data_IF_656371601570
#
_entry.id   IF_656371601570
#
_cell.length_a   1.000
_cell.length_b   1.000
_cell.length_c   1.000
_cell.angle_alpha   90.00
_cell.angle_beta   90.00
_cell.angle_gamma   90.00
#
_symmetry.space_group_name_H-M   'P 1'
#
loop_
_entity.id
_entity.type
_entity.pdbx_description
1 polymer ?
#
# COMPACT_ATOMS: atom_id res chain seq x y z
N UNK A 1 -2.64 -44.70 70.85
CA UNK A 1 -2.53 -43.31 70.92
C UNK A 1 -2.35 -43.10 69.47
N UNK A 2 -2.91 -42.60 68.15
CA UNK A 2 -2.54 -42.46 67.14
C UNK A 2 -3.16 -41.41 66.18
N UNK A 3 -3.05 -40.22 66.25
CA UNK A 3 -3.70 -39.27 65.49
C UNK A 3 -3.29 -39.21 64.42
N UNK A 4 -4.64 -39.15 63.53
CA UNK A 4 -5.20 -39.09 62.04
C UNK A 4 -4.88 -37.76 61.98
N UNK A 5 -4.23 -36.76 61.06
CA UNK A 5 -4.63 -35.68 60.48
C UNK A 5 -4.98 -35.81 59.32
N UNK A 6 -6.33 -35.05 59.04
CA UNK A 6 -7.17 -35.00 57.69
C UNK A 6 -6.63 -33.69 57.10
N UNK A 7 -5.90 -33.92 55.38
CA UNK A 7 -5.87 -33.05 54.88
C UNK A 7 -6.83 -32.92 53.69
N UNK A 8 -7.36 -31.25 54.02
CA UNK A 8 -8.46 -30.93 53.00
C UNK A 8 -7.41 -30.29 52.06
N UNK A 9 -8.03 -31.15 50.51
CA UNK A 9 -7.98 -30.63 49.93
C UNK A 9 -8.32 -29.52 48.59
N UNK A 10 -8.34 -28.14 49.09
CA UNK A 10 -9.36 -27.10 47.92
C UNK A 10 -8.61 -27.11 47.05
N UNK A 11 -9.91 -27.63 45.98
CA UNK A 11 -10.01 -27.46 44.54
C UNK A 11 -10.27 -25.92 44.50
N UNK A 12 -9.19 -25.15 43.76
CA UNK A 12 -9.49 -23.48 43.07
C UNK A 12 -9.94 -24.15 41.56
N UNK A 13 -11.39 -23.97 41.58
CA UNK A 13 -12.08 -23.84 39.68
C UNK A 13 -11.42 -22.58 39.04
N UNK A 14 -10.24 -22.33 38.79
CA UNK A 14 -10.10 -21.60 37.59
C UNK A 14 -10.99 -20.93 36.58
N UNK A 15 -11.96 -20.53 36.88
CA UNK A 15 -12.95 -19.68 35.47
C UNK A 15 -11.67 -18.76 34.60
N UNK A 16 -11.28 -19.74 33.66
CA UNK A 16 -10.88 -19.16 32.26
C UNK A 16 -11.69 -18.14 31.71
N UNK A 17 -11.99 -17.12 32.28
CA UNK A 17 -12.60 -16.18 30.84
C UNK A 17 -12.02 -16.27 30.32
N UNK A 18 -12.48 -16.75 28.52
CA UNK A 18 -11.93 -16.53 27.39
C UNK A 18 -12.19 -15.57 27.14
N UNK A 19 -11.66 -14.04 26.78
CA UNK A 19 -12.02 -13.30 26.78
C UNK A 19 -11.67 -13.36 25.24
N UNK A 20 -13.42 -13.21 24.18
CA UNK A 20 -13.64 -13.22 23.31
C UNK A 20 -12.32 -11.41 22.97
N UNK A 21 -11.24 -12.06 22.41
CA UNK A 21 -11.12 -10.31 21.50
C UNK A 21 -11.82 -10.36 20.06
N UNK A 22 -12.76 -9.42 20.03
CA UNK A 22 -13.32 -8.85 19.37
C UNK A 22 -12.13 -8.91 18.16
N UNK A 23 -12.38 -9.78 16.90
CA UNK A 23 -11.42 -9.51 15.86
C UNK A 23 -11.85 -7.87 15.19
N UNK A 24 -11.54 -7.25 15.88
CA UNK A 24 -11.34 -5.46 14.92
C UNK A 24 -10.50 -5.97 13.79
N UNK A 25 -11.14 -5.37 12.66
CA UNK A 25 -10.74 -6.11 11.63
C UNK A 25 -9.51 -4.74 11.20
N UNK A 26 -8.60 -5.65 10.08
CA UNK A 26 -7.64 -4.62 9.95
C UNK A 26 -7.74 -3.33 9.32
N UNK A 27 -8.73 -2.85 9.33
CA UNK A 27 -9.33 -1.60 8.85
C UNK A 27 -10.75 -1.77 7.39
N UNK A 28 -10.43 -0.71 7.13
CA UNK A 28 -11.52 -0.72 5.74
C UNK A 28 -10.57 0.06 4.43
N UNK A 29 -10.58 -0.77 3.20
CA UNK A 29 -9.93 0.01 1.84
C UNK A 29 -10.48 0.21 1.24
N UNK A 30 -10.80 1.39 0.50
CA UNK A 30 -11.15 1.74 -1.04
C UNK A 30 -9.90 1.61 -2.29
N UNK A 31 -10.62 0.64 -2.42
CA UNK A 31 -9.81 0.03 -4.00
C UNK A 31 -10.28 0.77 -5.19
N UNK A 32 -9.46 1.12 -6.22
CA UNK A 32 -10.04 1.91 -6.77
C UNK A 32 -9.28 1.31 -8.05
N UNK A 33 -10.37 1.00 -8.91
CA UNK A 33 -9.59 -0.47 -10.03
C UNK A 33 -10.76 -0.03 -10.79
N UNK A 34 -10.75 -0.38 -12.31
CA UNK A 34 -11.93 -0.64 -13.20
C UNK A 34 -12.74 -1.95 -12.80
N UNK A 35 -13.66 -1.65 -13.04
CA UNK A 35 -14.95 -2.71 -13.03
C UNK A 35 -14.82 -3.44 -14.40
N UNK A 36 -13.69 -3.47 -15.26
CA UNK A 36 -13.67 -4.24 -16.75
C UNK A 36 -12.37 -4.13 -16.92
N UNK A 37 -11.65 -4.46 -16.13
CA UNK A 37 -9.97 -4.46 -16.24
C UNK A 37 -9.48 -5.17 -17.68
N UNK A 38 -8.87 -4.62 -18.38
CA UNK A 38 -7.91 -5.04 -19.62
C UNK A 38 -7.14 -6.44 -18.91
N UNK A 39 -7.62 -7.61 -19.53
CA UNK A 39 -6.58 -9.11 -19.12
C UNK A 39 -7.49 -9.71 -17.45
N UNK A 40 -7.93 -9.15 -17.05
CA UNK A 40 -8.92 -9.85 -16.25
C UNK A 40 -9.01 -9.70 -15.05
N UNK A 41 -8.04 -10.57 -14.34
CA UNK A 41 -8.42 -11.15 -12.92
C UNK A 41 -6.99 -10.50 -11.89
N UNK A 42 -6.39 -9.89 -12.64
CA UNK A 42 -4.98 -9.13 -11.33
C UNK A 42 -5.15 -8.74 -10.18
N UNK A 43 -6.55 -7.95 -10.84
CA UNK A 43 -7.01 -6.87 -9.36
C UNK A 43 -8.15 -7.68 -8.06
N UNK A 44 -8.64 -8.50 -8.97
CA UNK A 44 -9.50 -8.87 -7.77
C UNK A 44 -8.52 -10.63 -7.02
N UNK A 45 -7.40 -10.67 -7.65
CA UNK A 45 -6.22 -11.14 -6.76
C UNK A 45 -5.57 -9.98 -5.73
N UNK A 46 -5.39 -9.08 -6.11
CA UNK A 46 -5.00 -7.95 -4.87
C UNK A 46 -6.13 -7.98 -4.24
N UNK A 47 -7.58 -7.69 -4.61
CA UNK A 47 -8.78 -7.78 -3.53
C UNK A 47 -8.51 -8.65 -2.72
N UNK A 48 -8.53 -10.00 -2.95
CA UNK A 48 -8.37 -11.16 -2.47
C UNK A 48 -7.15 -11.22 -1.26
N UNK A 49 -6.33 -10.79 -1.81
CA UNK A 49 -5.10 -10.99 -0.74
C UNK A 49 -5.43 -9.59 0.21
N UNK A 50 -5.89 -8.40 0.27
CA UNK A 50 -6.08 -7.22 0.87
C UNK A 50 -7.21 -8.32 2.22
N UNK A 51 -8.38 -8.53 1.67
CA UNK A 51 -9.31 -9.46 2.74
C UNK A 51 -8.45 -10.75 3.44
N UNK A 52 -7.81 -10.97 2.77
CA UNK A 52 -6.64 -12.24 3.30
C UNK A 52 -5.90 -11.52 4.66
N UNK A 53 -5.75 -10.63 4.21
CA UNK A 53 -4.99 -9.19 5.61
C UNK A 53 -6.03 -8.94 6.57
N UNK A 54 -7.02 -9.05 6.19
CA UNK A 54 -8.26 -8.84 7.34
C UNK A 54 -9.14 -7.68 7.16
N UNK A 55 -8.44 -6.92 5.84
CA UNK A 55 -9.24 -5.32 5.49
C UNK A 55 -10.46 -5.86 4.83
N UNK A 56 -11.86 -5.06 5.37
CA UNK A 56 -12.94 -4.62 4.56
C UNK A 56 -12.62 -3.84 3.09
N UNK A 57 -12.80 -4.29 1.96
CA UNK A 57 -12.53 -3.65 1.03
C UNK A 57 -13.56 -3.41 -0.01
N UNK A 58 -13.46 -2.03 -0.15
CA UNK A 58 -14.62 -1.37 -1.38
C UNK A 58 -14.50 -1.24 -2.70
N UNK A 59 -14.71 -1.62 -3.48
CA UNK A 59 -13.90 -1.45 -4.69
C UNK A 59 -14.78 -0.11 -5.63
N UNK A 60 -13.93 0.82 -6.14
CA UNK A 60 -14.92 1.82 -6.88
C UNK A 60 -13.67 1.85 -8.69
N UNK A 61 -14.19 3.36 -9.46
CA UNK A 61 -13.71 3.23 -10.32
C UNK A 61 -12.97 4.77 -10.37
N UNK A 62 -12.69 5.24 -8.82
CA UNK A 62 -12.88 6.61 -8.77
C UNK A 62 -12.94 7.65 -9.33
N UNK A 63 -13.71 7.90 -10.11
CA UNK A 63 -13.94 8.98 -10.67
C UNK A 63 -15.86 9.43 -9.99
N UNK A 64 -16.54 9.87 -10.77
CA UNK A 64 -18.11 10.66 -10.52
C UNK A 64 -18.98 9.37 -9.76
N UNK A 65 -18.99 9.81 -8.48
CA UNK A 65 -19.51 8.95 -7.36
C UNK A 65 -18.65 8.48 -6.65
N UNK A 66 -17.75 8.72 -6.61
CA UNK A 66 -16.81 7.78 -5.39
C UNK A 66 -16.98 8.09 -4.29
N UNK A 67 -16.93 7.36 -3.26
CA UNK A 67 -16.94 7.40 -2.04
C UNK A 67 -16.31 8.48 -1.20
N UNK A 68 -16.53 9.00 -0.34
CA UNK A 68 -15.80 9.59 0.90
C UNK A 68 -14.85 9.08 0.86
N UNK A 69 -13.38 9.34 1.04
CA UNK A 69 -12.23 8.86 1.33
C UNK A 69 -12.13 8.51 2.86
N UNK A 70 -12.14 9.93 3.40
CA UNK A 70 -12.25 9.83 4.89
C UNK A 70 -13.21 8.93 5.69
N UNK A 71 -14.56 7.70 4.75
CA UNK A 71 -14.95 6.90 5.23
C UNK A 71 -14.05 5.52 5.39
N UNK A 72 -12.53 4.80 5.17
CA UNK A 72 -11.60 4.56 4.94
C UNK A 72 -10.19 4.64 5.69
N UNK A 73 -9.82 3.63 5.70
CA UNK A 73 -8.20 3.65 6.88
C UNK A 73 -7.19 3.75 5.97
N UNK A 74 -7.10 3.53 3.97
CA UNK A 74 -6.41 3.43 3.41
C UNK A 74 -7.08 3.74 2.02
N UNK A 75 -6.75 4.36 0.95
CA UNK A 75 -6.89 4.26 -0.43
C UNK A 75 -5.66 3.50 -1.35
N UNK A 76 -6.03 2.47 -1.91
CA UNK A 76 -5.49 1.41 -2.59
C UNK A 76 -5.52 1.73 -4.40
N UNK A 77 -4.76 2.22 -5.22
CA UNK A 77 -5.42 2.95 -6.37
C UNK A 77 -3.88 1.90 -7.59
N UNK A 78 -4.88 0.86 -8.39
CA UNK A 78 -4.61 0.30 -9.66
C UNK A 78 -4.17 1.23 -10.33
N UNK A 79 -3.46 0.34 -11.32
CA UNK A 79 -2.80 1.00 -12.73
C UNK A 79 -3.91 0.28 -13.55
N UNK A 80 -4.77 -0.32 -13.63
CA UNK A 80 -6.52 -0.47 -14.22
C UNK A 80 -7.41 0.72 -14.47
N UNK A 81 -7.04 1.78 -13.10
CA UNK A 81 -7.70 3.38 -13.41
C UNK A 81 -7.74 4.15 -14.51
N UNK A 82 -8.53 4.80 -15.00
CA UNK A 82 -8.57 5.12 -16.57
C UNK A 82 -7.91 6.45 -15.90
N UNK A 83 -6.52 6.66 -15.96
CA UNK A 83 -5.74 7.60 -15.80
C UNK A 83 -5.83 9.03 -16.49
N UNK A 84 -6.22 8.77 -17.60
CA UNK A 84 -6.68 9.99 -18.39
C UNK A 84 -8.00 10.97 -18.22
N UNK A 85 -8.85 9.94 -17.57
CA UNK A 85 -10.20 10.79 -17.10
C UNK A 85 -9.74 11.09 -15.91
N UNK A 86 -8.66 10.84 -15.10
CA UNK A 86 -8.31 11.67 -13.87
C UNK A 86 -7.71 12.89 -14.22
N UNK A 87 -6.83 12.62 -15.22
CA UNK A 87 -6.56 14.14 -15.61
C UNK A 87 -7.10 14.80 -16.69
N UNK A 88 -8.33 14.52 -17.41
CA UNK A 88 -9.32 15.17 -18.07
C UNK A 88 -9.83 16.34 -17.18
N UNK A 89 -10.40 15.97 -15.98
CA UNK A 89 -11.00 16.20 -15.00
C UNK A 89 -9.46 16.68 -13.60
N UNK A 90 -9.04 18.01 -13.71
CA UNK A 90 -8.01 18.11 -12.80
C UNK A 90 -8.62 18.26 -11.13
N UNK A 91 -9.96 18.55 -10.88
CA UNK A 91 -10.75 18.24 -9.73
C UNK A 91 -11.04 16.81 -9.64
N UNK A 92 -10.98 15.90 -10.43
CA UNK A 92 -10.91 14.51 -10.25
C UNK A 92 -9.68 14.09 -9.69
N UNK A 93 -8.81 14.37 -10.23
CA UNK A 93 -7.08 13.99 -9.32
C UNK A 93 -6.78 14.50 -8.12
N UNK A 94 -7.26 16.14 -8.24
CA UNK A 94 -6.54 16.25 -6.50
C UNK A 94 -7.54 16.33 -5.58
N UNK A 95 -8.80 15.37 -6.15
CA UNK A 95 -9.43 14.65 -4.70
C UNK A 95 -8.33 13.33 -3.96
N UNK A 96 -8.12 13.01 -4.67
CA UNK A 96 -7.18 11.88 -4.38
C UNK A 96 -5.63 12.52 -4.09
N UNK A 97 -4.96 13.41 -4.95
CA UNK A 97 -3.73 13.92 -3.93
C UNK A 97 -4.19 14.68 -2.97
N UNK A 98 -5.16 15.42 -2.26
CA UNK A 98 -5.07 16.45 -1.57
C UNK A 98 -5.83 15.64 0.13
N UNK A 99 -6.48 14.78 -0.77
CA UNK A 99 -7.40 13.70 0.65
C UNK A 99 -6.34 13.86 2.27
N UNK A 100 -6.89 13.56 2.73
CA UNK A 100 -6.28 13.43 4.33
C UNK A 100 -5.72 12.05 5.03
N UNK A 101 -6.25 10.92 3.87
CA UNK A 101 -6.17 9.12 4.06
C UNK A 101 -5.00 9.20 3.26
N UNK A 102 -4.14 7.87 3.73
CA UNK A 102 -3.40 7.47 3.42
C UNK A 102 -3.31 6.76 2.10
N UNK A 103 -2.49 7.03 0.89
CA UNK A 103 -2.67 6.14 -0.57
C UNK A 103 -1.42 5.66 -0.75
N UNK A 104 -1.81 4.32 -0.95
CA UNK A 104 -0.62 3.16 -1.88
C UNK A 104 -1.42 3.21 -3.36
N UNK A 105 -0.21 3.11 -4.45
CA UNK A 105 -0.56 3.23 -5.62
C UNK A 105 0.33 2.10 -6.39
N UNK A 106 -0.02 1.86 -7.74
CA UNK A 106 1.14 1.35 -8.92
C UNK A 106 0.93 2.39 -9.95
N UNK A 107 -0.12 2.79 -10.06
CA UNK A 107 0.09 3.22 -11.16
C UNK A 107 0.58 5.14 -11.42
N UNK A 108 1.81 4.13 -12.34
CA UNK A 108 2.57 4.95 -12.92
C UNK A 108 2.47 6.15 -13.21
N UNK A 109 1.56 6.24 -14.63
CA UNK A 109 0.94 7.80 -14.99
C UNK A 109 0.36 8.76 -14.30
N UNK A 110 -0.07 8.58 -13.13
CA UNK A 110 -0.54 9.43 -12.08
C UNK A 110 0.30 10.12 -11.15
N UNK A 111 1.74 9.75 -11.11
CA UNK A 111 2.68 9.77 -10.04
C UNK A 111 3.08 11.59 -10.19
N UNK A 112 3.17 12.26 -11.31
CA UNK A 112 2.63 13.47 -11.63
C UNK A 112 1.86 14.46 -11.12
N UNK A 113 0.87 13.67 -11.30
CA UNK A 113 -0.34 14.35 -11.01
C UNK A 113 -1.05 14.28 -9.54
N UNK A 114 -0.22 13.57 -8.80
CA UNK A 114 -0.42 13.00 -7.66
C UNK A 114 0.99 13.92 -6.76
N UNK A 115 1.68 14.62 -7.48
CA UNK A 115 3.20 15.28 -7.11
C UNK A 115 4.00 14.92 -6.21
N UNK A 116 3.59 13.01 -6.24
CA UNK A 116 4.88 12.10 -5.77
C UNK A 116 6.36 12.08 -6.77
N UNK A 117 6.47 12.68 -7.76
CA UNK A 117 7.08 12.67 -9.14
C UNK A 117 7.21 14.43 -9.65
N UNK A 118 8.03 14.43 -10.34
CA UNK A 118 8.20 15.57 -11.34
C UNK A 118 7.59 15.39 -12.76
N UNK A 119 7.23 16.14 -13.24
CA UNK A 119 6.25 15.99 -14.32
C UNK A 119 6.61 15.52 -16.24
N UNK A 120 7.96 15.19 -15.88
CA UNK A 120 7.99 14.48 -17.33
C UNK A 120 8.00 13.24 -17.46
N UNK A 121 7.02 12.47 -17.96
CA UNK A 121 7.22 11.15 -18.65
C UNK A 121 8.30 10.61 -19.56
N UNK A 122 9.24 9.42 -18.83
CA UNK A 122 10.41 8.81 -19.36
C UNK A 122 11.89 9.67 -18.41
N UNK A 123 11.61 10.42 -17.71
CA UNK A 123 12.51 10.59 -16.72
C UNK A 123 12.16 11.46 -15.27
N UNK A 124 11.34 11.31 -15.04
CA UNK A 124 10.62 11.89 -13.47
C UNK A 124 10.00 10.46 -13.50
N UNK A 125 9.22 9.64 -14.01
CA UNK A 125 8.43 8.68 -14.10
C UNK A 125 8.07 7.76 -15.46
N UNK A 126 8.11 6.25 -15.25
CA UNK A 126 7.70 5.68 -16.27
C UNK A 126 7.45 4.06 -16.50
N UNK A 127 8.32 3.58 -16.97
CA UNK A 127 7.98 1.89 -16.85
C UNK A 127 9.02 1.15 -17.57
N UNK A 128 9.14 0.19 -17.43
CA UNK A 128 10.45 -1.00 -17.52
C UNK A 128 9.21 -1.83 -18.36
N UNK A 129 9.81 -2.29 -19.67
CA UNK A 129 8.88 -3.62 -19.96
C UNK A 129 8.99 -4.59 -19.28
N UNK A 130 10.34 -5.05 -19.37
CA UNK A 130 10.92 -6.63 -18.49
C UNK A 130 11.50 -6.56 -17.39
N UNK A 131 10.69 -6.26 -15.78
CA UNK A 131 11.74 -6.40 -14.90
C UNK A 131 11.40 -7.50 -14.39
N UNK A 132 12.15 -7.83 -13.42
CA UNK A 132 12.43 -8.94 -12.71
C UNK A 132 13.01 -8.93 -11.51
N UNK A 133 14.31 -8.55 -11.24
CA UNK A 133 15.01 -8.07 -10.22
C UNK A 133 14.85 -6.22 -9.72
N UNK A 134 14.97 -6.65 -8.41
CA UNK A 134 14.90 -5.13 -7.53
C UNK A 134 16.23 -4.96 -6.74
N UNK A 135 16.62 -3.66 -6.62
CA UNK A 135 17.83 -3.42 -5.86
C UNK A 135 17.25 -2.99 -4.37
N UNK A 136 17.26 -3.76 -3.15
CA UNK A 136 16.92 -3.24 -1.83
C UNK A 136 17.74 -1.72 -1.38
N UNK A 137 17.67 -0.75 -1.44
CA UNK A 137 18.17 0.23 -0.73
C UNK A 137 18.55 0.29 0.50
N UNK A 138 17.49 0.54 1.33
CA UNK A 138 16.91 0.55 2.73
C UNK A 138 16.23 -0.45 3.50
N UNK A 139 17.08 -1.80 3.87
CA UNK A 139 16.75 -2.81 4.22
C UNK A 139 15.93 -2.27 5.80
N UNK A 140 16.57 -1.66 6.49
CA UNK A 140 15.89 -1.01 8.00
C UNK A 140 14.14 -0.20 7.73
N UNK A 141 13.96 0.07 6.59
CA UNK A 141 12.64 0.48 6.96
C UNK A 141 11.48 -0.87 6.48
N UNK A 142 10.23 -0.29 7.45
CA UNK A 142 9.08 -1.09 8.25
C UNK A 142 8.71 -1.48 6.38
N UNK A 143 8.41 -0.98 5.15
CA UNK A 143 7.95 -1.29 3.90
C UNK A 143 9.41 -2.66 2.96
N UNK A 144 10.17 -2.42 4.05
CA UNK A 144 11.69 -3.68 3.22
C UNK A 144 10.99 -5.11 3.82
N UNK A 145 10.14 -5.30 4.68
CA UNK A 145 10.04 -7.09 5.18
C UNK A 145 11.03 -7.14 6.07
N UNK A 146 11.75 -6.83 6.25
CA UNK A 146 13.17 -7.80 7.10
C UNK A 146 13.95 -8.05 5.71
N UNK A 147 13.70 -7.75 4.38
CA UNK A 147 14.84 -8.43 3.57
C UNK A 147 15.46 -7.60 3.57
N UNK A 148 17.12 -8.27 3.18
CA UNK A 148 18.38 -7.85 3.19
C UNK A 148 18.32 -7.37 2.44
N UNK A 149 19.50 -5.69 2.43
CA UNK A 149 20.09 -4.64 1.37
C UNK A 149 20.68 -5.61 0.11
N UNK A 150 20.05 -5.09 -1.32
CA UNK A 150 21.37 -5.44 -1.86
C UNK A 150 20.40 -6.20 -3.27
N UNK A 151 20.29 -6.96 -3.98
CA UNK A 151 19.75 -8.01 -5.35
C UNK A 151 18.86 -8.83 -5.09
N UNK A 152 17.34 -8.46 -5.50
CA UNK A 152 17.05 -9.29 -5.18
C UNK A 152 15.74 -9.87 -6.62
N UNK A 153 14.58 -11.18 -6.22
CA UNK A 153 13.61 -11.20 -7.13
C UNK A 153 12.77 -11.39 -6.82
N UNK A 154 12.03 -10.15 -7.14
CA UNK A 154 10.36 -9.87 -6.60
C UNK A 154 9.15 -10.52 -7.61
N UNK A 155 9.49 -10.69 -8.74
CA UNK A 155 8.60 -11.90 -10.01
C UNK A 155 9.35 -13.21 -10.28
N UNK A 156 8.50 -14.00 -10.63
CA UNK A 156 8.67 -15.33 -10.75
C UNK A 156 9.46 -15.38 -12.66
N UNK A 157 8.88 -14.19 -12.74
CA UNK A 157 9.19 -14.14 -14.82
C UNK A 157 9.12 -12.29 -14.59
N UNK A 158 9.94 -12.24 -15.88
CA UNK A 158 10.26 -11.17 -16.80
C UNK A 158 8.34 -10.10 -16.77
N UNK A 159 8.45 -9.38 -15.82
CA UNK A 159 6.61 -8.72 -16.18
C UNK A 159 7.27 -7.06 -16.14
N UNK A 160 6.36 -6.59 -17.00
CA UNK A 160 5.97 -4.78 -16.89
C UNK A 160 6.06 -4.73 -15.64
N UNK A 161 7.10 -3.33 -15.41
CA UNK A 161 6.80 -2.48 -13.61
C UNK A 161 6.83 -0.93 -13.89
N UNK A 162 6.41 -0.01 -13.01
CA UNK A 162 6.50 1.08 -13.16
C UNK A 162 7.58 1.12 -12.40
N UNK A 163 8.47 2.66 -12.44
CA UNK A 163 8.96 3.32 -11.79
C UNK A 163 8.79 4.95 -11.82
N UNK A 164 9.46 5.56 -10.56
CA UNK A 164 9.31 7.19 -10.29
C UNK A 164 10.82 7.63 -9.53
N UNK A 165 11.05 8.75 -10.26
CA UNK A 165 11.87 9.49 -9.56
C UNK A 165 11.36 10.22 -8.31
N UNK A 166 11.40 10.10 -7.09
CA UNK A 166 10.56 11.16 -5.99
C UNK A 166 11.37 11.81 -6.13
N UNK A 167 10.96 13.23 -5.08
CA UNK A 167 11.33 14.10 -4.78
C UNK A 167 11.97 14.47 -2.98
N UNK A 168 13.01 15.18 -2.37
CA UNK A 168 14.12 14.88 -1.29
C UNK A 168 12.72 14.38 -0.27
N UNK A 169 11.73 14.68 -0.16
CA UNK A 169 11.34 13.97 1.34
C UNK A 169 10.95 12.81 1.14
N UNK A 170 11.37 12.01 -0.25
CA UNK A 170 10.73 10.58 -0.13
C UNK A 170 11.57 9.74 0.60
N UNK A 171 10.98 7.98 1.18
CA UNK A 171 11.74 7.43 1.23
C UNK A 171 12.73 6.01 0.52
N UNK A 172 13.22 6.01 -0.23
CA UNK A 172 13.45 5.26 -1.07
C UNK A 172 13.58 3.80 -1.06
N UNK A 173 12.58 2.80 -0.97
CA UNK A 173 13.27 1.23 -0.75
C UNK A 173 13.52 0.26 -1.43
N UNK A 174 13.72 0.44 -2.52
CA UNK A 174 13.72 0.12 -3.87
C UNK A 174 13.81 0.38 -4.99
N UNK A 175 15.14 0.04 -5.39
CA UNK A 175 15.26 0.77 -6.93
C UNK A 175 15.46 -0.33 -8.01
N UNK A 176 15.64 -0.14 -9.41
CA UNK A 176 16.00 -1.29 -10.66
C UNK A 176 17.43 -1.39 -10.43
N UNK A 177 17.81 -2.47 -10.26
CA UNK A 177 19.15 -2.41 -10.27
C UNK A 177 20.06 -1.60 -11.52
N UNK A 178 21.50 -1.02 -10.89
CA UNK A 178 21.74 -0.33 -11.89
C UNK A 178 21.19 1.10 -12.21
N UNK A 179 20.26 1.22 -11.70
CA UNK A 179 19.07 2.64 -12.29
C UNK A 179 18.84 3.32 -11.04
N UNK A 180 19.64 3.98 -9.75
CA UNK A 180 19.21 4.26 -8.26
C UNK A 180 18.02 5.44 -8.80
N UNK A 181 17.98 6.34 -9.56
CA UNK A 181 17.07 7.02 -9.66
C UNK A 181 15.50 6.75 -9.85
N UNK A 182 15.74 5.61 -10.83
CA UNK A 182 14.16 4.85 -10.72
C UNK A 182 13.99 3.99 -9.50
N UNK A 183 13.26 4.73 -8.67
CA UNK A 183 12.35 3.81 -7.50
C UNK A 183 11.36 2.84 -8.10
N UNK A 184 11.22 2.05 -7.65
CA UNK A 184 9.66 0.66 -7.24
C UNK A 184 9.32 0.81 -6.05
N UNK A 185 9.94 0.95 -5.22
CA UNK A 185 8.81 1.05 -3.85
C UNK A 185 9.77 2.45 -3.24
N UNK A 186 8.53 3.08 -2.92
CA UNK A 186 8.73 4.50 -2.41
C UNK A 186 7.70 5.19 -1.41
N UNK A 187 7.96 5.84 -0.22
CA UNK A 187 7.17 6.73 -0.34
C UNK A 187 6.95 8.07 0.72
N UNK A 188 6.22 8.56 0.89
CA UNK A 188 6.54 9.73 2.15
C UNK A 188 5.63 9.48 2.98
N UNK A 189 6.48 10.25 4.07
CA UNK A 189 5.49 10.43 5.79
C UNK A 189 4.71 11.38 5.16
N UNK A 190 3.64 11.95 6.29
CA UNK A 190 2.29 12.96 6.44
C UNK A 190 3.64 13.78 6.67
N UNK A 191 3.29 15.29 6.44
CA UNK A 191 3.89 16.49 6.20
C UNK A 191 5.73 16.48 5.62
N UNK A 192 5.91 15.25 4.69
CA UNK A 192 6.91 15.44 3.95
C UNK A 192 6.93 16.29 2.72
N UNK A 193 7.86 16.73 2.09
CA UNK A 193 7.93 17.84 0.98
C UNK A 193 7.72 16.32 -0.65
N UNK A 194 6.80 16.49 -0.99
CA UNK A 194 6.84 16.04 -2.16
C UNK A 194 7.35 16.96 -3.63
N UNK A 195 7.01 16.37 -4.54
CA UNK A 195 6.93 17.68 -5.74
C UNK A 195 6.51 18.99 -5.41
N UNK A 196 7.02 20.04 -6.02
CA UNK A 196 6.53 21.50 -6.12
C UNK A 196 6.29 21.85 -4.89
N UNK A 197 7.15 22.04 -4.05
CA UNK A 197 6.37 22.28 -2.49
C UNK A 197 5.55 21.83 -1.79
N UNK A 198 4.36 20.78 -2.35
CA UNK A 198 3.21 19.98 -1.97
C UNK A 198 3.98 19.19 -0.71
N UNK A 199 3.29 19.64 0.60
CA UNK A 199 3.43 18.87 1.30
C UNK A 199 2.58 17.20 1.67
N UNK A 200 2.45 16.24 1.81
CA UNK A 200 2.21 14.65 1.72
C UNK A 200 0.91 15.35 2.58
N UNK A 201 -0.28 15.15 2.71
CA UNK A 201 -1.01 14.99 3.70
C UNK A 201 -1.81 14.07 4.48
N UNK A 202 -0.90 12.65 4.22
CA UNK A 202 -1.07 11.89 4.69
C UNK A 202 0.01 10.81 4.11
N UNK A 203 0.26 9.70 4.32
CA UNK A 203 1.46 8.90 3.85
C UNK A 203 0.86 8.74 2.89
N UNK A 204 1.84 8.72 1.59
CA UNK A 204 1.86 8.35 -0.13
C UNK A 204 2.93 7.55 -0.13
N UNK A 205 1.99 6.26 -1.14
CA UNK A 205 2.90 4.81 -1.20
C UNK A 205 3.49 4.87 -2.78
N UNK A 206 4.42 4.67 -3.38
CA UNK A 206 4.41 4.16 -4.95
C UNK A 206 5.00 2.53 -4.83
N UNK A 207 4.60 1.65 -5.39
CA UNK A 207 4.92 0.26 -5.83
C UNK A 207 4.79 -0.18 -6.99
N UNK A 208 5.79 -0.26 -7.64
CA UNK A 208 5.99 -0.52 -9.37
C UNK A 208 5.25 -1.51 -10.22
N UNK A 209 4.55 -2.14 -9.75
CA UNK A 209 3.39 -3.12 -10.14
C UNK A 209 2.57 -2.87 -11.51
N UNK A 210 2.81 -3.44 -12.10
CA UNK A 210 2.02 -3.69 -13.46
C UNK A 210 0.21 -4.39 -13.37
N UNK A 211 -0.50 -4.69 -14.20
CA UNK A 211 -1.58 -5.19 -14.00
C UNK A 211 -1.39 -6.63 -14.14
N UNK A 212 -0.47 -7.11 -14.16
CA UNK A 212 0.03 -8.53 -13.91
C UNK A 212 0.95 -9.38 -13.21
N UNK A 213 1.46 -8.12 -12.70
CA UNK A 213 2.93 -8.40 -11.62
C UNK A 213 2.29 -9.33 -10.48
N UNK A 214 1.32 -8.88 -9.67
CA UNK A 214 1.14 -9.28 -8.54
C UNK A 214 0.82 -11.02 -8.47
N UNK A 215 0.41 -11.63 -9.30
CA UNK A 215 -0.02 -13.34 -9.74
C UNK A 215 0.96 -13.83 -9.76
N UNK A 216 2.62 -12.52 -10.24
CA UNK A 216 4.02 -13.25 -10.66
C UNK A 216 4.67 -13.29 -9.92
N UNK A 217 3.95 -12.15 -8.85
CA UNK A 217 5.11 -12.14 -7.42
C UNK A 217 5.92 -13.70 -6.71
N UNK A 218 7.25 -13.44 -6.47
CA UNK A 218 7.72 -14.23 -5.41
C UNK A 218 6.97 -14.37 -4.08
N UNK A 219 7.40 -14.79 -2.82
CA UNK A 219 7.49 -14.88 -1.58
C UNK A 219 7.86 -13.49 -1.06
N UNK A 220 8.96 -12.88 -1.58
CA UNK A 220 9.54 -11.51 -1.31
C UNK A 220 8.29 -10.28 -2.13
N UNK A 221 7.99 -10.29 -2.97
CA UNK A 221 7.90 -9.68 -3.61
C UNK A 221 6.44 -9.44 -3.12
N UNK A 222 5.77 -10.39 -2.26
CA UNK A 222 4.77 -10.21 -1.75
C UNK A 222 4.66 -9.56 0.03
N UNK A 223 5.82 -10.14 0.16
CA UNK A 223 6.29 -9.84 1.45
C UNK A 223 6.06 -8.17 1.15
N UNK A 224 6.99 -7.59 0.48
CA UNK A 224 7.25 -5.92 0.12
C UNK A 224 5.82 -5.68 -0.09
N UNK A 225 5.06 -6.19 -1.04
CA UNK A 225 3.30 -5.66 -1.38
C UNK A 225 2.46 -5.71 0.04
N UNK A 226 2.69 -6.46 1.17
CA UNK A 226 2.09 -6.57 2.54
C UNK A 226 2.61 -5.48 3.31
N UNK A 227 3.83 -5.24 3.46
CA UNK A 227 4.23 -4.28 4.10
C UNK A 227 4.43 -3.06 3.59
N UNK A 228 4.58 -2.67 2.24
CA UNK A 228 3.84 -1.50 2.11
C UNK A 228 2.32 -1.08 2.42
N UNK A 229 1.72 -1.90 1.99
CA UNK A 229 0.35 -1.99 2.72
C UNK A 229 -0.16 -1.13 4.07
N UNK A 230 0.80 -2.58 4.74
CA UNK A 230 0.72 -2.08 6.70
C UNK A 230 1.60 -0.52 6.90
N UNK A 231 2.28 -0.26 6.13
CA UNK A 231 2.88 1.04 6.29
C UNK A 231 2.00 2.27 6.17
N UNK A 232 1.59 2.06 4.43
CA UNK A 232 0.40 2.96 4.74
C UNK A 232 -0.61 3.36 5.05
N UNK A 233 -1.34 2.42 5.93
CA UNK A 233 -2.13 2.11 6.77
C UNK A 233 -2.02 2.65 8.11
N UNK A 234 -1.05 2.42 8.82
CA UNK A 234 -0.36 2.77 9.64
C UNK A 234 -0.07 4.38 9.82
N UNK A 235 -0.19 5.17 8.38
CA UNK A 235 0.26 6.66 8.89
C UNK A 235 -1.08 7.13 9.52
N UNK A 236 -0.77 8.46 10.01
CA UNK A 236 -1.57 9.62 10.80
C UNK A 236 -2.85 9.72 9.67
N UNK A 237 -3.95 9.77 9.65
CA UNK A 237 -4.74 10.32 8.90
C UNK A 237 -5.26 12.02 9.33
N UNK A 238 -5.60 12.71 8.54
CA UNK A 238 -6.15 14.53 8.81
C UNK A 238 -6.95 14.64 8.57
N UNK A 239 -8.04 13.35 7.78
CA UNK A 239 -9.80 13.83 7.63
C UNK A 239 -10.50 14.59 9.11
N UNK A 240 -10.83 15.42 8.92
CA UNK A 240 -12.19 15.58 9.36
C UNK A 240 -12.84 14.49 10.35
N UNK A 241 -12.94 14.50 11.85
CA UNK A 241 -14.19 13.58 12.14
C UNK A 241 -16.03 13.80 11.13
N UNK A 242 -16.49 12.89 11.61
CA UNK A 242 -17.94 12.88 10.59
C UNK A 242 -18.43 13.84 12.01
N UNK A 243 -19.20 14.30 11.62
CA UNK A 243 -19.92 15.24 12.13
C UNK A 243 -20.88 14.25 13.18
N UNK A 244 -21.24 14.25 14.41
CA UNK A 244 -21.91 12.99 14.98
C UNK A 244 -23.28 13.49 14.96
#
# INVERSE_FOLDING_TARGET
>A
MRSALAAAALLLAGIAASASADAAGAGRILFLMRADPPGGSADLAIKARLEQLGYSVTENDGLTGAPDPCGFDLVVMSSTVRSNQFTADRPAIARWRDMGVPLLTWENDLLDDLHMTGLRRDSDFGEIETGHYIWLVRASHPMAAGIPAGLGTWTQARTPAGWGKPGLGADIIMTWPGEPEKATLFGYEAGATMDYDHLAPARRVFIGMENNSFSRMTDTGRKLFDAAIGWARAGARTCPKPAR
#
